data_IF_449766088662
#
_entry.id   IF_449766088662
#
_cell.length_a   1.000
_cell.length_b   1.000
_cell.length_c   1.000
_cell.angle_alpha   90.00
_cell.angle_beta   90.00
_cell.angle_gamma   90.00
#
_symmetry.space_group_name_H-M   'P 1'
#
loop_
_entity.id
_entity.type
_entity.pdbx_description
1 polymer ?
#
# COMPACT_ATOMS: atom_id res chain seq x y z
N UNK A 1 -6.71 26.00 17.44
CA UNK A 1 -8.30 25.14 16.62
C UNK A 1 -9.49 26.18 16.54
N UNK A 2 -9.24 26.87 17.26
CA UNK A 2 -10.81 28.09 17.31
C UNK A 2 -10.72 29.10 16.05
N UNK A 3 -9.30 28.98 15.09
CA UNK A 3 -9.04 29.95 14.14
C UNK A 3 -9.79 29.18 12.68
N UNK A 4 -9.80 27.60 12.79
CA UNK A 4 -9.74 27.07 11.89
C UNK A 4 -11.30 26.94 10.99
N UNK A 5 -11.62 26.95 9.77
CA UNK A 5 -12.69 27.44 9.26
C UNK A 5 -14.31 26.07 9.30
N UNK A 6 -12.82 25.34 9.49
CA UNK A 6 -13.64 23.72 9.48
C UNK A 6 -12.91 23.05 10.33
N UNK A 7 -13.67 22.50 11.87
CA UNK A 7 -13.61 21.62 12.82
C UNK A 7 -12.81 20.01 11.85
N UNK A 8 -11.86 19.60 13.11
CA UNK A 8 -11.19 18.51 12.72
C UNK A 8 -12.34 17.20 12.38
N UNK A 9 -12.01 16.17 11.55
CA UNK A 9 -12.95 15.21 11.96
C UNK A 9 -12.10 13.69 12.23
N UNK A 10 -12.47 13.01 12.80
CA UNK A 10 -12.01 11.80 13.10
C UNK A 10 -11.10 11.30 12.24
N UNK A 11 -11.92 11.17 10.91
CA UNK A 11 -11.41 9.98 10.27
C UNK A 11 -10.56 10.85 9.31
N UNK A 12 -9.12 9.56 9.26
CA UNK A 12 -8.09 9.58 8.72
C UNK A 12 -7.16 8.43 7.37
N UNK A 13 -7.00 8.97 6.83
CA UNK A 13 -6.45 7.87 5.47
C UNK A 13 -5.44 7.05 6.15
N UNK A 14 -5.79 6.02 5.61
CA UNK A 14 -4.79 5.13 5.49
C UNK A 14 -4.03 4.39 3.78
N UNK A 15 -3.14 3.62 4.01
CA UNK A 15 -2.24 3.26 2.76
C UNK A 15 -2.25 1.90 3.64
N UNK A 16 -1.73 1.43 4.06
CA UNK A 16 -0.91 -0.10 5.15
C UNK A 16 -1.81 -0.48 5.76
N UNK A 17 -1.85 0.10 6.75
CA UNK A 17 -2.53 -0.52 7.89
C UNK A 17 -2.83 0.65 8.65
N UNK A 18 -3.46 0.37 10.03
CA UNK A 18 -3.81 1.07 11.11
C UNK A 18 -3.87 0.00 12.03
N UNK A 19 -2.76 0.56 13.03
CA UNK A 19 -2.66 -0.09 14.29
C UNK A 19 -2.88 0.48 15.55
N UNK A 20 -3.67 -0.12 16.63
CA UNK A 20 -3.48 0.09 18.01
C UNK A 20 -2.81 -0.75 18.90
N UNK A 21 -1.68 0.68 19.43
CA UNK A 21 -0.77 -0.50 20.41
C UNK A 21 -1.06 0.25 22.17
N UNK A 22 -0.23 -1.05 23.37
CA UNK A 22 0.31 -0.22 24.53
C UNK A 22 1.64 -0.47 24.42
N UNK A 23 2.39 -0.30 23.40
CA UNK A 23 3.84 -0.34 23.30
C UNK A 23 4.28 -1.86 23.33
N UNK A 24 3.65 -2.63 23.71
CA UNK A 24 3.97 -3.86 24.09
C UNK A 24 3.51 -4.66 23.24
N UNK A 25 2.13 -4.91 22.92
CA UNK A 25 1.31 -5.55 21.99
C UNK A 25 0.51 -5.11 21.12
N UNK A 26 -0.25 -5.27 20.56
CA UNK A 26 -0.86 -4.22 19.54
C UNK A 26 -1.73 -5.56 18.30
N UNK A 27 -2.76 -5.20 17.74
CA UNK A 27 -3.48 -5.04 17.03
C UNK A 27 -3.62 -4.49 15.74
N UNK A 28 -3.39 -4.69 14.56
CA UNK A 28 -3.29 -4.35 13.28
C UNK A 28 -4.22 -4.80 12.26
N UNK A 29 -4.81 -3.66 11.78
CA UNK A 29 -5.50 -3.90 10.51
C UNK A 29 -5.11 -3.53 9.27
N UNK A 30 -5.33 -4.14 8.37
CA UNK A 30 -4.68 -3.97 7.04
C UNK A 30 -5.80 -3.99 5.63
N UNK A 31 -5.94 -2.74 5.79
CA UNK A 31 -7.47 -2.67 4.52
C UNK A 31 -6.81 -2.88 3.11
N UNK A 32 -7.60 -3.71 2.05
CA UNK A 32 -7.53 -3.89 0.88
C UNK A 32 -8.39 -3.08 -0.19
N UNK A 33 -7.92 -1.45 -0.45
CA UNK A 33 -8.32 -0.76 -1.63
C UNK A 33 -8.96 -0.24 -0.70
N UNK A 34 -9.73 -0.16 0.96
CA UNK A 34 -9.96 0.72 1.92
C UNK A 34 -9.20 1.93 1.91
N UNK A 35 -9.12 3.25 2.28
CA UNK A 35 -8.16 4.36 2.53
C UNK A 35 -8.87 5.02 3.29
N UNK A 36 -9.89 4.77 4.41
CA UNK A 36 -10.21 5.57 5.41
C UNK A 36 -10.50 4.51 6.73
N UNK A 37 -10.00 5.29 7.74
CA UNK A 37 -10.32 4.58 9.27
C UNK A 37 -10.49 5.76 10.30
N UNK A 38 -11.20 5.42 11.25
CA UNK A 38 -11.40 6.19 12.25
C UNK A 38 -10.84 5.45 13.94
N UNK A 39 -10.31 6.19 14.71
CA UNK A 39 -10.31 5.77 15.99
C UNK A 39 -10.66 5.80 17.07
N UNK A 40 -11.56 5.37 17.71
CA UNK A 40 -13.06 5.90 18.94
C UNK A 40 -12.20 5.09 19.75
N UNK A 41 -11.58 6.38 21.00
CA UNK A 41 -11.54 6.04 22.63
C UNK A 41 -10.13 5.12 22.82
N UNK A 42 -9.78 4.97 21.64
CA UNK A 42 -8.28 4.45 22.06
C UNK A 42 -8.56 2.98 22.04
N UNK A 43 -9.59 2.06 21.92
CA UNK A 43 -9.79 1.65 21.86
C UNK A 43 -10.80 0.43 20.16
N UNK A 44 -11.00 1.33 19.86
CA UNK A 44 -11.88 0.45 18.73
C UNK A 44 -11.44 1.54 16.92
N UNK A 45 -10.81 0.64 16.19
CA UNK A 45 -10.70 0.89 15.03
C UNK A 45 -11.91 0.28 14.28
N UNK A 46 -12.25 1.49 13.19
CA UNK A 46 -13.35 1.56 12.55
C UNK A 46 -12.92 2.25 10.98
N UNK A 47 -13.06 0.99 9.98
CA UNK A 47 -12.85 1.05 8.65
C UNK A 47 -14.06 2.03 8.24
N UNK A 48 -13.91 2.53 6.93
CA UNK A 48 -14.95 3.59 6.07
C UNK A 48 -15.21 2.76 4.90
N UNK A 49 -15.77 1.34 4.52
CA UNK A 49 -15.87 0.70 3.44
C UNK A 49 -16.35 1.46 2.49
N UNK A 50 -17.54 2.17 2.63
CA UNK A 50 -18.05 2.77 1.61
C UNK A 50 -18.62 4.48 1.73
N UNK A 51 -18.26 5.31 1.03
CA UNK A 51 -19.30 6.39 1.27
C UNK A 51 -20.88 6.32 0.12
N UNK A 52 -21.86 6.83 0.68
CA UNK A 52 -22.94 7.65 -0.59
C UNK A 52 -23.23 9.20 -0.32
N UNK A 53 -23.81 9.46 -1.59
CA UNK A 53 -24.11 10.62 -1.75
C UNK A 53 -25.06 10.87 -2.73
N UNK A 54 -26.28 11.88 -2.07
CA UNK A 54 -27.35 12.08 -3.10
C UNK A 54 -27.15 13.07 -3.94
N UNK A 55 -26.30 13.91 -3.49
CA UNK A 55 -26.21 15.21 -4.43
C UNK A 55 -24.84 15.38 -4.42
N UNK A 56 -24.51 15.77 -5.80
CA UNK A 56 -22.90 16.89 -5.86
C UNK A 56 -23.12 18.16 -5.34
N UNK A 57 -22.63 18.96 -4.61
CA UNK A 57 -22.83 20.10 -3.62
C UNK A 57 -24.16 20.28 -3.20
N UNK A 58 -23.83 20.64 -2.08
CA UNK A 58 -24.93 20.90 -0.79
C UNK A 58 -24.37 21.65 -0.12
N UNK A 59 -25.78 22.53 0.47
CA UNK A 59 -25.49 23.66 0.87
C UNK A 59 -25.68 23.40 2.89
N UNK A 60 -25.52 24.14 3.52
CA UNK A 60 -25.50 24.00 4.87
C UNK A 60 -25.06 22.35 5.70
N UNK A 61 -23.54 22.09 5.09
CA UNK A 61 -23.36 21.04 5.66
C UNK A 61 -22.88 21.47 7.17
N UNK A 62 -22.96 20.56 8.12
CA UNK A 62 -22.87 20.26 9.58
C UNK A 62 -21.68 21.39 9.89
N UNK A 63 -20.23 21.18 9.14
CA UNK A 63 -18.96 21.65 9.62
C UNK A 63 -18.83 22.69 8.26
N UNK A 64 -19.51 23.05 7.48
CA UNK A 64 -19.02 23.93 6.63
C UNK A 64 -20.54 24.91 5.95
N UNK A 65 -20.73 25.49 6.81
CA UNK A 65 -22.40 26.38 6.49
C UNK A 65 -22.30 26.79 5.24
N UNK A 66 -23.13 27.20 4.61
CA UNK A 66 -23.29 27.98 3.32
C UNK A 66 -22.92 26.95 2.20
N UNK A 67 -22.57 27.14 1.26
CA UNK A 67 -22.33 26.96 0.06
C UNK A 67 -21.04 26.46 0.00
N UNK A 68 -20.98 24.82 -0.32
CA UNK A 68 -19.84 24.33 0.26
C UNK A 68 -18.79 23.78 -1.23
N UNK A 69 -19.52 23.77 -1.82
CA UNK A 69 -18.97 23.50 -3.41
C UNK A 69 -19.83 23.48 -5.16
N UNK A 70 -19.32 23.97 -5.68
CA UNK A 70 -19.98 24.31 -7.24
C UNK A 70 -20.92 25.34 -7.05
N UNK A 71 -21.80 25.47 -8.37
CA UNK A 71 -22.74 26.36 -8.75
C UNK A 71 -24.70 25.87 -8.60
N UNK A 72 -24.15 24.61 -8.69
CA UNK A 72 -25.64 23.56 -8.91
C UNK A 72 -25.22 22.61 -7.42
N UNK A 73 -26.63 22.10 -7.11
CA UNK A 73 -27.14 20.84 -6.63
C UNK A 73 -27.04 19.93 -7.99
N UNK A 74 -26.52 19.48 -7.89
CA UNK A 74 -26.68 18.17 -8.99
C UNK A 74 -27.04 16.94 -8.25
N UNK A 75 -28.21 15.83 -8.45
CA UNK A 75 -28.14 14.44 -8.11
C UNK A 75 -27.65 13.70 -8.66
N UNK A 76 -27.52 12.85 -7.60
CA UNK A 76 -26.00 11.83 -8.24
C UNK A 76 -26.69 10.31 -7.81
N UNK A 77 -27.60 10.21 -8.61
CA UNK A 77 -28.41 9.24 -8.47
C UNK A 77 -27.45 7.29 -8.35
N UNK A 78 -26.23 6.98 -9.30
CA UNK A 78 -25.63 6.21 -9.33
C UNK A 78 -24.49 6.21 -8.13
N UNK A 79 -24.24 6.96 -7.35
CA UNK A 79 -23.28 7.19 -6.09
C UNK A 79 -24.46 6.70 -4.61
N UNK A 80 -25.60 6.38 -5.21
CA UNK A 80 -26.31 5.53 -4.12
C UNK A 80 -25.61 4.32 -3.76
N UNK A 81 -25.00 3.44 -4.58
CA UNK A 81 -23.92 2.47 -4.83
C UNK A 81 -25.22 1.36 -4.75
N UNK A 82 -26.69 1.29 -4.73
CA UNK A 82 -27.33 0.44 -5.06
C UNK A 82 -27.03 -1.31 -5.22
N UNK A 83 -25.85 -1.64 -5.55
CA UNK A 83 -25.11 -3.05 -5.86
C UNK A 83 -24.81 -3.69 -4.51
N UNK A 84 -24.42 -4.79 -4.81
CA UNK A 84 -23.24 -5.74 -3.98
C UNK A 84 -21.92 -5.37 -4.49
N UNK A 85 -21.12 -4.96 -3.41
CA UNK A 85 -19.96 -4.49 -3.04
C UNK A 85 -18.84 -5.20 -2.39
N UNK A 86 -17.53 -6.14 -2.50
CA UNK A 86 -17.09 -7.10 -2.30
C UNK A 86 -15.50 -5.83 -1.26
N UNK A 87 -15.62 -6.60 -0.08
CA UNK A 87 -14.41 -5.63 0.65
C UNK A 87 -13.51 -6.88 0.87
N UNK A 88 -12.46 -6.27 1.65
CA UNK A 88 -11.01 -7.50 1.70
C UNK A 88 -10.31 -6.42 2.51
N UNK A 89 -10.02 -6.83 3.74
CA UNK A 89 -9.00 -6.87 5.05
C UNK A 89 -8.41 -7.91 6.06
N UNK A 90 -7.24 -8.01 5.92
CA UNK A 90 -6.58 -8.40 7.07
C UNK A 90 -6.80 -7.95 8.44
N UNK A 91 -5.93 -8.64 9.66
CA UNK A 91 -6.11 -8.42 11.24
C UNK A 91 -4.81 -9.24 11.46
N UNK A 92 -3.75 -8.62 12.48
CA UNK A 92 -2.65 -9.70 12.96
C UNK A 92 -2.40 -8.84 14.24
N UNK A 93 -2.46 -9.53 15.70
CA UNK A 93 -2.07 -9.41 16.62
C UNK A 93 -0.70 -9.79 16.27
N UNK A 94 0.17 -8.65 17.69
CA UNK A 94 1.65 -8.82 17.82
C UNK A 94 1.94 -8.83 19.34
N UNK A 95 3.10 -9.27 19.87
CA UNK A 95 3.47 -9.07 21.44
C UNK A 95 4.47 -8.52 21.30
N UNK A 96 5.09 -7.33 20.85
CA UNK A 96 6.18 -6.42 20.70
C UNK A 96 5.82 -4.81 20.59
N UNK A 97 6.54 -4.05 20.52
CA UNK A 97 6.26 -3.25 20.24
C UNK A 97 6.16 -3.26 18.85
N UNK A 98 5.76 -1.93 17.70
CA UNK A 98 5.42 -1.55 16.62
C UNK A 98 6.61 -1.67 15.66
N UNK A 99 7.67 -1.61 16.14
CA UNK A 99 8.78 -1.01 15.53
C UNK A 99 9.57 -2.67 15.13
N UNK A 100 9.70 -3.30 16.20
CA UNK A 100 9.80 -4.88 15.88
C UNK A 100 8.78 -5.99 15.29
N UNK A 101 7.48 -5.36 15.19
CA UNK A 101 6.46 -6.58 14.96
C UNK A 101 6.54 -6.87 13.27
N UNK A 102 7.07 -5.40 12.77
CA UNK A 102 7.36 -5.70 11.13
C UNK A 102 5.89 -6.19 10.42
N UNK A 103 4.75 -5.28 10.66
CA UNK A 103 3.78 -4.95 10.28
C UNK A 103 3.40 -4.51 9.24
N UNK A 104 4.88 -3.70 8.97
CA UNK A 104 4.80 -3.03 7.48
C UNK A 104 4.79 -4.34 6.01
N UNK A 105 5.90 -5.06 6.87
CA UNK A 105 6.37 -6.22 5.65
C UNK A 105 4.98 -6.90 5.22
N UNK A 106 4.57 -7.22 6.70
CA UNK A 106 2.98 -8.09 7.05
C UNK A 106 1.87 -7.39 5.40
N UNK A 107 1.82 -6.34 5.97
CA UNK A 107 0.80 -5.83 4.85
C UNK A 107 1.28 -4.98 3.53
N UNK A 108 2.81 -4.80 2.98
CA UNK A 108 3.15 -5.10 1.88
C UNK A 108 3.09 -6.46 1.06
N UNK A 109 3.08 -7.66 1.69
CA UNK A 109 2.64 -8.70 1.67
C UNK A 109 1.16 -9.06 0.95
N UNK A 110 0.20 -8.88 2.08
CA UNK A 110 -0.80 -8.71 2.17
C UNK A 110 -1.47 -8.58 0.85
N UNK A 111 -0.63 -6.67 0.58
CA UNK A 111 -1.51 -5.71 -0.36
C UNK A 111 -0.85 -6.54 -1.57
N UNK A 112 0.62 -7.35 -1.93
CA UNK A 112 0.69 -7.19 -2.75
C UNK A 112 0.22 -8.69 -4.03
N UNK A 113 -0.10 -8.23 -4.92
CA UNK A 113 -0.76 -9.58 -6.12
C UNK A 113 0.33 -10.53 -6.21
N UNK A 114 0.21 -11.58 -6.37
CA UNK A 114 1.05 -12.57 -6.81
C UNK A 114 0.89 -12.36 -8.58
N UNK A 115 1.98 -12.23 -9.67
CA UNK A 115 2.15 -12.05 -10.68
C UNK A 115 2.16 -13.39 -11.37
N UNK A 116 1.62 -14.06 -12.42
CA UNK A 116 2.28 -15.09 -13.09
C UNK A 116 2.58 -14.72 -14.41
N UNK A 117 3.56 -14.78 -14.67
CA UNK A 117 4.24 -14.51 -16.08
C UNK A 117 4.56 -15.90 -16.64
N UNK A 118 3.53 -16.61 -18.23
CA UNK A 118 4.28 -17.42 -18.82
C UNK A 118 4.93 -17.04 -19.62
N UNK A 119 6.05 -17.69 -20.32
CA UNK A 119 6.73 -17.71 -21.44
C UNK A 119 6.97 -18.81 -22.53
N UNK A 120 6.31 -18.56 -23.36
CA UNK A 120 6.65 -19.83 -24.27
C UNK A 120 6.96 -19.09 -25.97
N UNK A 121 8.31 -19.46 -26.41
CA UNK A 121 8.63 -18.75 -27.66
C UNK A 121 7.10 -19.14 -28.89
N UNK A 122 6.83 -19.87 -28.80
CA UNK A 122 5.61 -20.23 -29.70
C UNK A 122 4.47 -19.57 -29.86
N UNK A 123 4.07 -18.68 -28.42
CA UNK A 123 3.25 -17.76 -28.26
C UNK A 123 3.26 -16.68 -29.06
N UNK A 124 4.58 -16.26 -29.60
CA UNK A 124 4.68 -15.53 -30.47
C UNK A 124 4.22 -15.19 -31.76
N UNK A 125 3.40 -16.43 -32.23
CA UNK A 125 2.79 -16.51 -33.61
C UNK A 125 3.85 -17.76 -35.06
N UNK A 126 4.46 -18.38 -33.92
CA UNK A 126 5.34 -19.77 -34.10
C UNK A 126 5.03 -21.27 -33.73
N UNK A 127 4.00 -21.90 -34.06
CA UNK A 127 4.31 -23.05 -33.67
C UNK A 127 5.43 -23.93 -34.01
N UNK A 128 6.43 -23.58 -33.28
CA UNK A 128 7.59 -24.57 -33.95
C UNK A 128 7.39 -25.63 -32.86
N UNK A 129 7.08 -27.00 -32.45
CA UNK A 129 7.81 -28.10 -31.78
C UNK A 129 9.10 -28.43 -31.66
N UNK A 130 9.89 -27.84 -31.16
CA UNK A 130 11.22 -27.71 -31.06
C UNK A 130 11.29 -28.06 -29.39
N UNK A 131 11.61 -29.74 -29.49
CA UNK A 131 12.37 -30.55 -28.53
C UNK A 131 14.02 -29.67 -27.98
N UNK A 132 13.79 -28.31 -27.63
CA UNK A 132 14.94 -27.77 -26.91
C UNK A 132 14.90 -28.16 -25.17
N UNK A 133 15.77 -29.58 -24.89
CA UNK A 133 16.40 -29.82 -24.17
C UNK A 133 16.28 -28.27 -22.63
N UNK A 134 15.85 -28.53 -22.08
CA UNK A 134 15.90 -27.60 -20.96
C UNK A 134 17.53 -27.84 -20.49
N UNK A 135 18.12 -27.14 -21.05
CA UNK A 135 19.48 -27.15 -20.46
C UNK A 135 19.76 -26.78 -19.25
N UNK A 136 19.93 -27.17 -17.87
CA UNK A 136 20.00 -27.27 -16.58
C UNK A 136 18.76 -26.80 -15.58
N UNK A 137 18.56 -27.32 -14.50
CA UNK A 137 17.37 -27.35 -13.99
C UNK A 137 17.50 -25.99 -13.34
N UNK A 138 16.55 -25.08 -13.26
CA UNK A 138 16.31 -23.67 -12.89
C UNK A 138 15.85 -24.28 -11.26
N UNK A 139 16.36 -23.29 -10.13
CA UNK A 139 15.65 -23.12 -9.05
C UNK A 139 14.39 -22.67 -8.78
N UNK A 140 13.80 -23.67 -8.09
CA UNK A 140 12.48 -23.04 -7.59
C UNK A 140 11.61 -21.86 -7.18
N UNK A 141 12.99 -21.35 -6.57
CA UNK A 141 12.77 -19.86 -6.03
C UNK A 141 14.06 -18.71 -6.45
N UNK A 142 13.83 -17.93 -6.62
CA UNK A 142 14.81 -16.65 -6.83
C UNK A 142 14.56 -15.38 -6.41
N UNK A 143 15.17 -14.71 -5.61
CA UNK A 143 15.25 -13.59 -4.94
C UNK A 143 16.33 -12.64 -6.01
N UNK A 144 15.83 -11.53 -6.54
CA UNK A 144 16.68 -10.36 -6.87
C UNK A 144 17.57 -10.07 -5.99
N UNK A 145 17.27 -9.73 -5.29
CA UNK A 145 17.71 -9.18 -3.63
C UNK A 145 17.28 -9.69 -2.29
N UNK A 146 18.15 -9.59 -1.01
CA UNK A 146 17.37 -9.82 0.23
C UNK A 146 17.65 -8.78 1.40
N UNK A 147 17.12 -8.42 1.77
CA UNK A 147 17.40 -7.11 3.14
C UNK A 147 17.48 -8.10 4.82
N UNK A 148 17.83 -7.38 5.11
CA UNK A 148 17.55 -7.72 6.57
C UNK A 148 16.08 -7.12 7.07
N UNK A 149 15.28 -6.69 6.42
CA UNK A 149 13.63 -6.81 6.78
C UNK A 149 13.57 -5.17 7.62
N UNK A 150 15.00 -4.05 7.89
CA UNK A 150 14.93 -3.18 9.17
C UNK A 150 14.24 -2.20 7.95
N UNK A 151 14.32 -1.74 7.07
CA UNK A 151 13.48 -0.57 5.99
C UNK A 151 12.57 -1.64 5.52
N UNK A 152 11.75 -0.69 5.04
CA UNK A 152 10.75 -1.00 4.07
C UNK A 152 10.94 -1.03 2.68
N UNK A 153 10.77 -1.98 1.85
CA UNK A 153 10.88 -1.66 0.39
C UNK A 153 9.82 -1.47 -0.30
N UNK A 154 9.74 -0.48 -1.00
CA UNK A 154 8.30 0.30 -1.73
C UNK A 154 8.34 -0.41 -3.02
N UNK A 155 9.52 0.20 -3.93
CA UNK A 155 9.60 -0.22 -4.89
C UNK A 155 10.41 -0.82 -5.83
N UNK A 156 10.54 -1.34 -6.66
CA UNK A 156 11.77 -2.02 -7.87
C UNK A 156 10.92 -1.83 -8.89
N UNK A 157 12.16 -1.38 -9.94
CA UNK A 157 11.85 -0.84 -11.22
C UNK A 157 12.96 -0.35 -12.06
N UNK A 158 12.93 -0.37 -13.39
CA UNK A 158 13.94 -0.02 -14.14
C UNK A 158 13.91 1.46 -14.08
N UNK A 159 15.14 2.03 -14.27
CA UNK A 159 14.86 3.59 -14.20
C UNK A 159 14.45 4.51 -15.42
N UNK A 160 14.18 5.14 -14.90
CA UNK A 160 13.59 6.55 -16.26
C UNK A 160 14.50 6.21 -17.54
N UNK A 161 15.42 6.49 -17.63
CA UNK A 161 17.10 6.41 -18.70
C UNK A 161 17.10 5.15 -19.01
N UNK A 162 16.19 4.19 -18.48
CA UNK A 162 16.59 2.52 -19.07
C UNK A 162 18.18 2.24 -18.32
N UNK A 163 19.09 3.14 -18.24
CA UNK A 163 20.27 2.69 -17.37
C UNK A 163 20.29 2.24 -15.91
N UNK A 164 19.79 1.21 -15.09
CA UNK A 164 19.64 0.72 -14.32
C UNK A 164 18.19 0.38 -14.01
N UNK A 165 18.11 -0.12 -12.19
CA UNK A 165 17.47 -0.03 -11.48
C UNK A 165 17.04 0.63 -10.52
N UNK A 166 16.33 1.40 -10.02
CA UNK A 166 16.19 1.87 -8.69
C UNK A 166 15.13 1.04 -8.01
N UNK A 167 15.78 1.06 -6.82
CA UNK A 167 15.41 0.26 -5.54
C UNK A 167 14.95 1.83 -4.20
N UNK A 168 13.81 1.77 -4.23
CA UNK A 168 12.99 2.96 -2.87
C UNK A 168 12.60 1.88 -1.85
N UNK A 169 13.37 2.27 -0.82
CA UNK A 169 13.31 1.92 0.84
C UNK A 169 12.71 3.56 2.04
N UNK A 170 11.97 2.92 2.11
CA UNK A 170 11.63 3.68 3.52
C UNK A 170 11.35 3.57 5.19
N UNK A 171 11.71 3.95 5.94
CA UNK A 171 11.99 3.92 7.31
C UNK A 171 10.43 3.68 7.83
N UNK A 172 9.87 2.87 8.22
CA UNK A 172 8.75 2.10 8.95
C UNK A 172 8.76 3.05 10.13
N UNK A 173 9.82 2.78 10.96
CA UNK A 173 9.84 2.62 11.98
C UNK A 173 9.74 4.26 12.83
N UNK A 174 8.88 4.12 13.81
CA UNK A 174 8.65 5.92 14.50
C UNK A 174 10.01 5.62 15.58
N UNK A 175 10.55 7.44 14.97
CA UNK A 175 11.68 8.05 16.35
C UNK A 175 12.98 7.52 16.10
N UNK A 176 12.77 6.43 15.27
CA UNK A 176 14.04 5.48 14.78
C UNK A 176 15.14 5.69 13.42
N UNK A 177 16.28 5.63 14.15
CA UNK A 177 17.43 6.16 13.17
C UNK A 177 17.44 4.38 12.37
N UNK A 178 17.46 3.95 11.42
CA UNK A 178 17.37 2.26 11.17
C UNK A 178 17.94 2.10 9.77
N UNK A 179 19.86 1.62 9.55
CA UNK A 179 19.89 1.42 8.56
C UNK A 179 19.78 -0.64 8.26
N UNK A 180 19.84 -0.79 7.04
CA UNK A 180 19.42 -2.04 6.26
C UNK A 180 20.88 -2.51 5.32
N UNK A 181 21.18 -3.52 5.31
CA UNK A 181 21.82 -4.12 4.63
C UNK A 181 21.19 -5.23 3.02
N UNK A 182 21.38 -4.70 1.66
CA UNK A 182 20.78 -4.95 0.81
C UNK A 182 21.93 -6.12 0.37
N UNK A 183 21.68 -7.65 0.04
CA UNK A 183 22.66 -8.31 -0.66
C UNK A 183 21.78 -8.87 -1.77
N UNK A 184 22.56 -8.42 -2.87
CA UNK A 184 22.10 -8.73 -4.30
C UNK A 184 22.46 -10.50 -4.97
N UNK A 185 21.62 -10.95 -5.24
CA UNK A 185 22.03 -12.11 -6.13
C UNK A 185 22.28 -11.94 -7.41
N UNK A 186 22.75 -10.74 -7.98
CA UNK A 186 23.53 -10.62 -9.13
C UNK A 186 24.88 -9.68 -8.96
N UNK A 187 25.58 -9.40 -10.08
CA UNK A 187 26.92 -8.48 -9.97
C UNK A 187 26.15 -7.32 -10.18
N UNK A 188 26.44 -6.27 -9.24
CA UNK A 188 26.18 -4.92 -9.18
C UNK A 188 27.52 -4.19 -9.28
N UNK A 189 27.16 -3.53 -10.60
CA UNK A 189 29.00 -2.91 -11.02
C UNK A 189 28.43 -1.21 -9.84
N UNK A 190 27.86 -0.72 -9.76
CA UNK A 190 27.61 0.31 -8.99
C UNK A 190 26.30 0.93 -8.48
N UNK A 191 26.52 1.18 -7.24
CA UNK A 191 25.06 1.81 -6.42
C UNK A 191 25.38 3.05 -5.89
N UNK A 192 24.21 4.08 -5.97
CA UNK A 192 24.58 5.24 -5.61
C UNK A 192 23.16 5.56 -5.24
N UNK A 193 23.01 6.93 -4.15
CA UNK A 193 21.75 7.48 -4.01
C UNK A 193 21.36 8.58 -4.59
N UNK A 194 19.67 8.66 -4.96
CA UNK A 194 19.21 9.51 -5.81
C UNK A 194 18.04 9.97 -5.13
N UNK A 195 17.96 11.17 -5.78
CA UNK A 195 16.71 11.80 -5.15
C UNK A 195 15.02 10.74 -5.98
N UNK A 196 13.43 11.62 -5.68
CA UNK A 196 12.78 10.97 -6.46
C UNK A 196 12.54 11.49 -8.03
N UNK A 197 13.49 11.65 -8.43
CA UNK A 197 13.47 12.51 -10.00
C UNK A 197 14.60 11.29 -11.04
N UNK A 198 15.32 10.29 -10.39
CA UNK A 198 16.55 9.47 -10.44
C UNK A 198 17.57 10.35 -10.93
#
# INVERSE_FOLDING_TARGET
>A
QSKWQEPPISIEPTQSYVSLTDGKQGIAVIPQGVREYEVLDNHMIRLTLFRTYGFMGKENLIYRPGRASGERIIETPAAQLLKEMDFAFGFTTYASDINEANVDTLAKAYNTNIEVYTYAEFLNGRLIFSQREIEGTKESRYSLFETENKLVVSAMKKAEDNDGYIIRLFNGKNHENTSDTIKFNFDVKEAYYTNLRE
#
